data_IF_142200528949
#
_entry.id   IF_142200528949
#
_cell.length_a   1.000
_cell.length_b   1.000
_cell.length_c   1.000
_cell.angle_alpha   90.00
_cell.angle_beta   90.00
_cell.angle_gamma   90.00
#
_symmetry.space_group_name_H-M   'P 1'
#
loop_
_entity.id
_entity.type
_entity.pdbx_description
1 polymer ?
#
# COMPACT_ATOMS: atom_id res chain seq x y z
N UNK A 1 -2.17 -3.67 -24.81
CA UNK A 1 -2.90 -3.12 -23.16
C UNK A 1 -1.82 -1.80 -22.45
N UNK A 2 -2.40 -1.03 -21.84
CA UNK A 2 -1.80 0.35 -21.35
C UNK A 2 -1.20 0.39 -19.47
N UNK A 3 0.08 -0.62 -19.34
CA UNK A 3 0.06 -0.61 -18.03
C UNK A 3 0.55 0.79 -17.27
N UNK A 4 0.21 1.97 -18.10
CA UNK A 4 0.41 3.17 -17.21
C UNK A 4 -0.31 3.83 -16.71
N UNK A 5 -1.77 3.49 -17.60
CA UNK A 5 -3.33 3.47 -17.33
C UNK A 5 -3.73 2.77 -16.29
N UNK A 6 -3.30 1.45 -16.13
CA UNK A 6 -3.29 0.54 -14.71
C UNK A 6 -2.73 0.94 -13.50
N UNK A 7 -1.41 2.17 -13.83
CA UNK A 7 -0.62 2.29 -12.59
C UNK A 7 -1.31 3.58 -12.11
N UNK A 8 -1.94 4.46 -12.48
CA UNK A 8 -2.71 5.41 -13.02
C UNK A 8 -4.12 5.35 -11.83
N UNK A 9 -4.39 3.91 -12.31
CA UNK A 9 -5.60 3.99 -11.69
C UNK A 9 -5.43 3.46 -10.42
N UNK A 10 -4.99 2.14 -10.05
CA UNK A 10 -3.95 1.78 -8.90
C UNK A 10 -3.25 2.80 -7.52
N UNK A 11 -2.56 3.83 -8.07
CA UNK A 11 -2.19 4.98 -7.32
C UNK A 11 -2.85 5.55 -6.35
N UNK A 12 -4.19 6.00 -6.36
CA UNK A 12 -5.10 6.32 -5.39
C UNK A 12 -5.71 5.54 -4.10
N UNK A 13 -5.88 3.77 -4.66
CA UNK A 13 -6.22 3.22 -3.95
C UNK A 13 -5.08 2.53 -3.00
N UNK A 14 -4.03 2.50 -3.55
CA UNK A 14 -2.65 2.37 -2.75
C UNK A 14 -2.34 3.17 -1.85
N UNK A 15 -2.34 4.57 -2.27
CA UNK A 15 -2.27 5.63 -1.61
C UNK A 15 -3.39 5.64 0.06
N UNK A 16 -4.60 5.14 -0.26
CA UNK A 16 -5.51 5.61 0.68
C UNK A 16 -5.51 4.37 1.54
N UNK A 17 -4.74 3.12 0.81
CA UNK A 17 -4.58 2.30 1.93
C UNK A 17 -3.33 1.96 2.98
N UNK A 18 -2.38 2.64 2.10
CA UNK A 18 -1.37 3.04 3.20
C UNK A 18 -1.38 4.29 4.54
N UNK A 19 -2.08 4.85 3.78
CA UNK A 19 -2.84 5.90 5.27
C UNK A 19 -3.42 5.73 6.11
N UNK A 20 -4.88 4.97 5.48
CA UNK A 20 -5.16 4.22 6.67
C UNK A 20 -4.47 2.94 7.66
N UNK A 21 -3.64 2.18 6.74
CA UNK A 21 -2.56 0.90 7.52
C UNK A 21 -2.05 2.15 8.88
N UNK A 22 -1.42 3.64 8.41
CA UNK A 22 -0.74 4.11 8.74
C UNK A 22 -1.44 4.96 10.03
N UNK A 23 -2.85 5.23 9.87
CA UNK A 23 -3.82 6.13 10.76
C UNK A 23 -3.93 5.13 12.14
N UNK A 24 -4.34 3.49 11.31
CA UNK A 24 -4.37 2.71 12.53
C UNK A 24 -3.34 2.13 13.13
N UNK A 25 -2.26 1.86 12.09
CA UNK A 25 -1.28 1.36 13.14
C UNK A 25 0.24 2.72 13.27
N UNK A 26 0.21 3.45 13.98
CA UNK A 26 0.87 4.86 13.52
C UNK A 26 2.28 4.06 14.76
N UNK A 27 2.70 3.01 14.49
CA UNK A 27 4.10 2.63 15.66
C UNK A 27 5.69 2.57 14.36
N UNK A 28 6.34 3.45 14.39
CA UNK A 28 7.82 2.95 13.63
C UNK A 28 8.54 2.17 13.65
N UNK A 29 8.90 1.69 12.79
CA UNK A 29 10.09 0.13 12.68
C UNK A 29 8.83 -0.98 12.12
N UNK A 30 7.58 -0.76 11.82
CA UNK A 30 6.58 -2.22 11.39
C UNK A 30 6.92 -1.89 10.07
N UNK A 31 7.09 -1.54 9.14
CA UNK A 31 7.04 -1.41 7.84
C UNK A 31 6.52 -2.42 7.06
N UNK A 32 7.47 -3.38 7.62
CA UNK A 32 7.12 -5.24 6.99
C UNK A 32 5.43 -5.66 7.11
N UNK A 33 5.08 -5.09 8.60
CA UNK A 33 3.74 -5.55 9.11
C UNK A 33 2.98 -4.26 8.16
N UNK A 34 3.03 -3.57 8.30
CA UNK A 34 1.92 -2.36 7.58
C UNK A 34 2.01 -2.95 6.13
N UNK A 35 3.08 -3.49 5.27
CA UNK A 35 3.06 -3.64 3.64
C UNK A 35 2.20 -5.02 3.51
N UNK A 36 2.54 -6.10 4.35
CA UNK A 36 1.65 -7.21 4.47
C UNK A 36 0.02 -6.90 4.64
N UNK A 37 0.02 -6.17 5.00
CA UNK A 37 -1.37 -5.43 5.76
C UNK A 37 -2.10 -4.89 4.39
N UNK A 38 -1.38 -3.90 3.70
CA UNK A 38 -1.81 -3.52 2.66
C UNK A 38 -1.94 -4.73 1.52
N UNK A 39 -0.88 -5.53 1.29
CA UNK A 39 -0.73 -6.45 0.58
C UNK A 39 -2.61 -7.90 0.72
N UNK A 40 -2.52 -7.80 1.96
CA UNK A 40 -4.04 -8.58 2.18
C UNK A 40 -4.88 -7.97 1.69
N UNK A 41 -4.98 -6.39 2.34
CA UNK A 41 -6.17 -5.81 1.90
C UNK A 41 -6.57 -5.88 0.40
N UNK A 42 -5.63 -5.71 -0.23
CA UNK A 42 -5.45 -5.93 -2.37
C UNK A 42 -5.58 -7.17 -2.64
N UNK A 43 -5.00 -8.47 -1.70
CA UNK A 43 -5.80 -9.94 -2.15
C UNK A 43 -7.20 -9.85 -1.96
N UNK A 44 -7.83 -9.38 -0.65
CA UNK A 44 -9.35 -9.75 -0.65
C UNK A 44 -10.07 -9.18 -1.53
N UNK A 45 -9.45 -7.90 -2.32
CA UNK A 45 -10.27 -6.85 -3.07
C UNK A 45 -10.18 -7.91 -4.73
N UNK A 46 -9.00 -8.64 -4.98
CA UNK A 46 -8.68 -9.39 -5.85
C UNK A 46 -9.72 -10.23 -6.15
N UNK A 47 -9.30 -10.87 -4.95
CA UNK A 47 -10.08 -12.48 -4.89
C UNK A 47 -11.73 -12.08 -5.13
N UNK A 48 -12.44 -11.11 -4.39
CA UNK A 48 -13.65 -11.06 -4.62
C UNK A 48 -14.21 -10.26 -5.66
N UNK A 49 -13.17 -9.74 -6.80
CA UNK A 49 -13.49 -9.41 -8.16
C UNK A 49 -13.95 -7.63 -7.67
N UNK A 50 -13.99 -6.76 -6.88
CA UNK A 50 -13.54 -6.01 -6.61
C UNK A 50 -13.06 -4.87 -7.26
N UNK A 51 -12.05 -5.33 -8.18
CA UNK A 51 -11.21 -4.56 -8.61
C UNK A 51 -10.92 -4.70 -10.29
N UNK A 52 -11.65 -4.52 -11.00
CA UNK A 52 -11.61 -4.99 -12.52
C UNK A 52 -10.47 -5.31 -13.21
N UNK A 53 -9.06 -4.53 -12.58
CA UNK A 53 -7.91 -4.66 -12.91
C UNK A 53 -7.59 -5.89 -13.11
N UNK A 54 -8.15 -7.12 -11.91
CA UNK A 54 -8.18 -8.48 -11.31
C UNK A 54 -8.39 -9.18 -12.35
N UNK A 55 -9.14 -9.06 -13.50
CA UNK A 55 -9.46 -9.82 -14.39
C UNK A 55 -8.50 -9.30 -16.04
N UNK A 56 -7.38 -8.55 -15.32
CA UNK A 56 -6.24 -8.28 -16.37
C UNK A 56 -5.62 -8.24 -16.04
N UNK A 57 -5.05 -8.74 -15.07
CA UNK A 57 -3.27 -9.20 -14.12
C UNK A 57 -3.32 -10.21 -13.30
N UNK A 58 -2.68 -10.89 -13.91
CA UNK A 58 -2.79 -11.94 -12.15
C UNK A 58 -1.63 -11.49 -11.36
N UNK A 59 -2.34 -12.48 -10.36
CA UNK A 59 -1.85 -11.73 -8.99
C UNK A 59 -0.32 -11.06 -8.70
N UNK A 60 0.87 -12.39 -9.04
CA UNK A 60 2.10 -11.68 -8.86
C UNK A 60 2.27 -10.55 -10.20
N UNK A 61 1.75 -10.58 -11.09
CA UNK A 61 2.06 -9.01 -11.73
C UNK A 61 1.76 -7.92 -11.29
N UNK A 62 0.42 -7.94 -10.35
CA UNK A 62 -0.09 -6.93 -9.97
C UNK A 62 0.82 -6.75 -8.25
N UNK A 63 1.42 -7.43 -7.73
CA UNK A 63 1.94 -7.41 -6.71
C UNK A 63 3.26 -6.58 -6.96
N UNK A 64 4.39 -7.37 -8.41
CA UNK A 64 5.44 -6.73 -8.91
C UNK A 64 5.45 -5.05 -9.31
N UNK A 65 4.26 -4.85 -9.26
CA UNK A 65 3.62 -3.39 -9.63
C UNK A 65 3.34 -2.55 -8.54
N UNK A 66 2.66 -3.17 -7.58
CA UNK A 66 2.11 -2.60 -6.09
C UNK A 66 3.47 -2.07 -5.39
N UNK A 67 3.93 -3.89 -4.93
CA UNK A 67 4.86 -3.32 -3.81
C UNK A 67 5.86 -2.16 -3.70
N UNK A 68 6.66 -1.64 -5.35
CA UNK A 68 7.36 -0.80 -5.27
C UNK A 68 7.16 0.84 -5.20
N UNK A 69 5.45 0.36 -5.56
CA UNK A 69 4.71 1.83 -5.28
C UNK A 69 4.85 2.29 -3.97
N UNK A 70 4.27 1.27 -2.94
CA UNK A 70 4.26 1.24 -1.70
C UNK A 70 5.46 1.72 -0.86
N UNK A 71 6.16 1.25 -1.54
CA UNK A 71 7.64 1.56 -0.90
C UNK A 71 7.67 3.30 -1.27
N UNK A 72 7.68 3.80 -2.84
CA UNK A 72 7.95 4.97 -2.82
C UNK A 72 7.10 5.65 -2.05
N UNK A 73 5.74 5.10 -2.20
CA UNK A 73 4.69 6.48 -1.14
C UNK A 73 5.36 6.49 0.05
N UNK A 74 5.97 5.30 1.03
CA UNK A 74 6.12 5.40 2.61
C UNK A 74 7.97 6.33 2.20
N UNK A 75 8.43 6.10 1.62
CA UNK A 75 9.74 6.98 1.42
C UNK A 75 9.38 8.55 1.56
N UNK A 76 8.83 8.95 0.70
CA UNK A 76 8.38 10.16 0.25
C UNK A 76 7.23 10.59 1.62
N UNK A 77 6.56 10.41 2.24
CA UNK A 77 5.97 10.47 3.10
C UNK A 77 6.53 10.62 4.85
N UNK A 78 7.60 9.45 4.25
CA UNK A 78 9.05 9.50 5.75
C UNK A 78 9.93 10.78 5.45
N UNK A 79 10.24 11.23 4.41
CA UNK A 79 11.08 12.21 4.44
C UNK A 79 10.12 13.55 4.56
N UNK A 80 8.59 13.97 4.17
CA UNK A 80 7.91 14.82 4.24
C UNK A 80 7.41 14.74 5.59
N UNK A 81 7.90 13.80 6.67
CA UNK A 81 7.60 13.71 8.40
C UNK A 81 6.08 13.82 8.13
N UNK A 82 5.12 13.25 7.16
CA UNK A 82 4.03 12.71 7.68
C UNK A 82 3.91 11.89 8.31
N UNK A 83 4.33 10.84 8.20
CA UNK A 83 4.16 9.70 9.17
C UNK A 83 4.81 10.22 10.74
N UNK A 84 3.85 9.73 11.56
CA UNK A 84 4.04 9.76 13.15
C UNK A 84 4.97 8.70 13.79
N UNK A 85 6.20 9.19 13.97
CA UNK A 85 6.80 8.09 14.99
C UNK A 85 6.69 8.09 16.73
N UNK A 86 5.15 7.54 16.63
CA UNK A 86 5.36 7.18 18.05
C UNK A 86 6.62 6.85 18.73
N UNK A 87 7.04 7.74 19.28
CA UNK A 87 8.43 7.51 20.13
C UNK A 87 7.78 6.23 21.28
N UNK A 88 8.50 5.63 21.53
CA UNK A 88 8.01 4.70 22.55
C UNK A 88 8.02 5.42 23.68
N UNK A 89 7.25 5.49 24.73
CA UNK A 89 6.85 6.26 26.16
C UNK A 89 7.99 5.45 27.09
N UNK A 90 9.47 5.43 27.47
CA UNK A 90 9.98 4.70 28.75
C UNK A 90 8.92 4.92 29.55
N UNK A 91 8.14 3.48 29.81
CA UNK A 91 7.92 2.57 30.96
C UNK A 91 9.20 2.69 31.79
#
# INVERSE_FOLDING_TARGET
MNTVLIILKMLPVVLTAVRAVEDAIPLPGQGKKKLDLVLNILRTAYDGGIVDVARDFTWEKLVNIVVPMIARIVDLHNELGLFRKTQPSKA
#
